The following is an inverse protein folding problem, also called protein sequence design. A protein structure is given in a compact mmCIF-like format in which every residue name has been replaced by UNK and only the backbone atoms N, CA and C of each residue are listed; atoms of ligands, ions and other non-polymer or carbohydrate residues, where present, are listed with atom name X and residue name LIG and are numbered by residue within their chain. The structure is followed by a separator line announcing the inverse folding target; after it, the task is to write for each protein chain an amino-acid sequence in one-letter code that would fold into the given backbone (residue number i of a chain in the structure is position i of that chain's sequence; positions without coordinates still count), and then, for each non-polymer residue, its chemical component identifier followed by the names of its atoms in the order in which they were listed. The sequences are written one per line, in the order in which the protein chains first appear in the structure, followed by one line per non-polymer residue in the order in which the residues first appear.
data_IF_899893891608
#
_entry.id   IF_899893891608
#
_cell.length_a   1.000
_cell.length_b   1.000
_cell.length_c   1.000
_cell.angle_alpha   90.00
_cell.angle_beta   90.00
_cell.angle_gamma   90.00
#
_symmetry.space_group_name_H-M   'P 1'
#
loop_
_entity.id
_entity.type
_entity.pdbx_description
1 polymer ?
#
# COMPACT_ATOMS: atom_id res chain seq x y z
N UNK A 1 -6.70 -5.90 -4.48
CA UNK A 1 -7.74 -7.45 -4.20
C UNK A 1 -6.99 -8.46 -3.46
N UNK A 2 -6.97 -8.34 -2.06
CA UNK A 2 -6.39 -9.43 -1.45
C UNK A 2 -7.15 -10.55 -1.44
N UNK A 3 -6.00 -12.18 -2.60
CA UNK A 3 -6.64 -13.26 -2.47
C UNK A 3 -6.32 -14.07 -1.21
N UNK A 4 -6.90 -13.72 -0.10
CA UNK A 4 -6.33 -15.04 1.29
C UNK A 4 -5.81 -16.05 0.73
N UNK A 5 -4.34 -16.61 1.01
CA UNK A 5 -3.93 -17.77 0.79
C UNK A 5 -4.03 -18.51 2.05
N UNK A 6 -5.05 -19.72 1.85
CA UNK A 6 -5.30 -20.81 3.26
C UNK A 6 -3.86 -21.39 3.27
N UNK A 7 -3.36 -21.82 4.56
CA UNK A 7 -2.27 -22.51 4.34
C UNK A 7 -2.98 -23.68 5.15
N UNK A 8 -2.27 -24.98 4.58
CA UNK A 8 -2.54 -26.22 5.10
C UNK A 8 -2.69 -26.96 6.18
N UNK A 9 -4.07 -26.98 6.62
CA UNK A 9 -4.39 -27.29 8.15
C UNK A 9 -3.92 -29.01 8.07
N UNK A 10 -2.41 -28.80 8.79
CA UNK A 10 -2.75 -30.38 9.55
C UNK A 10 -4.02 -31.03 10.14
N UNK A 11 -4.00 -32.53 9.47
CA UNK A 11 -5.21 -33.22 9.75
C UNK A 11 -5.14 -33.49 11.36
N UNK A 12 -5.70 -33.62 11.59
CA UNK A 12 -5.77 -33.65 13.25
C UNK A 12 -6.62 -35.51 13.01
N UNK A 13 -5.23 -36.24 13.95
CA UNK A 13 -5.42 -37.87 13.42
C UNK A 13 -6.64 -38.47 14.49
N UNK A 14 -7.36 -38.66 13.73
CA UNK A 14 -9.17 -39.04 14.10
C UNK A 14 -8.11 -41.00 14.38
N UNK A 15 -8.05 -40.94 15.50
CA UNK A 15 -8.55 -42.75 16.16
C UNK A 15 -9.40 -43.80 15.35
N UNK A 16 -9.03 -44.43 14.42
CA UNK A 16 -10.02 -45.07 13.92
C UNK A 16 -9.80 -46.33 14.19
N UNK A 17 -10.75 -46.78 14.99
CA UNK A 17 -10.74 -48.33 15.00
C UNK A 17 -10.94 -48.96 14.09
N UNK A 18 -10.24 -49.91 14.04
CA UNK A 18 -10.02 -51.24 13.05
C UNK A 18 -11.60 -51.31 12.32
N UNK A 19 -11.79 -50.65 11.67
CA UNK A 19 -12.62 -51.65 10.35
C UNK A 19 -12.47 -50.86 8.85
N UNK A 20 -11.37 -51.62 8.03
CA UNK A 20 -10.74 -52.01 6.74
C UNK A 20 -12.10 -51.02 6.15
N UNK A 21 -12.23 -50.42 5.63
CA UNK A 21 -13.12 -49.35 4.98
C UNK A 21 -12.18 -48.31 3.27
N UNK A 22 -11.09 -49.21 2.79
CA UNK A 22 -10.81 -48.52 1.74
C UNK A 22 -11.55 -48.23 1.02
N UNK A 23 -12.20 -47.08 0.68
CA UNK A 23 -12.57 -46.67 -0.13
C UNK A 23 -12.19 -46.75 -1.43
N UNK A 24 -12.12 -47.93 -2.12
CA UNK A 24 -12.01 -48.05 -3.41
C UNK A 24 -12.74 -47.47 -4.52
N UNK A 25 -12.73 -46.12 -4.99
CA UNK A 25 -14.23 -45.56 -5.90
C UNK A 25 -14.20 -46.61 -7.13
N UNK A 26 -15.52 -46.87 -7.49
CA UNK A 26 -15.70 -47.20 -8.68
C UNK A 26 -14.69 -46.69 -9.89
N UNK A 27 -14.47 -47.92 -11.27
CA UNK A 27 -13.55 -47.13 -11.90
C UNK A 27 -14.06 -46.08 -12.32
N UNK A 28 -15.24 -45.85 -13.27
CA UNK A 28 -15.93 -44.89 -13.84
C UNK A 28 -15.63 -43.67 -12.62
N UNK A 29 -15.62 -43.45 -11.42
CA UNK A 29 -15.38 -42.61 -10.44
C UNK A 29 -14.01 -41.52 -10.31
N UNK A 30 -13.18 -43.28 -10.55
CA UNK A 30 -11.72 -43.14 -10.46
C UNK A 30 -10.88 -42.91 -11.88
N UNK A 31 -11.68 -42.95 -12.81
CA UNK A 31 -11.68 -42.45 -14.58
C UNK A 31 -11.90 -40.55 -14.09
N UNK A 32 -13.34 -40.01 -13.84
CA UNK A 32 -13.32 -39.18 -13.50
C UNK A 32 -12.72 -38.11 -12.38
N UNK A 33 -11.96 -38.64 -11.63
CA UNK A 33 -11.19 -37.76 -10.79
C UNK A 33 -9.89 -37.37 -11.36
N UNK A 34 -9.00 -38.51 -12.37
CA UNK A 34 -7.87 -38.66 -13.05
C UNK A 34 -8.17 -37.21 -14.14
N UNK A 35 -9.53 -37.46 -14.93
CA UNK A 35 -9.86 -36.41 -16.03
C UNK A 35 -9.86 -34.67 -15.58
N UNK A 36 -10.28 -34.69 -13.92
CA UNK A 36 -10.42 -33.44 -12.70
C UNK A 36 -9.43 -33.50 -12.70
N UNK A 37 -8.08 -33.88 -12.45
CA UNK A 37 -6.79 -33.59 -12.16
C UNK A 37 -6.09 -33.09 -13.42
N UNK A 38 -6.34 -33.74 -14.57
CA UNK A 38 -5.82 -33.09 -15.56
C UNK A 38 -5.92 -31.86 -15.91
N UNK A 39 -7.79 -31.71 -15.75
CA UNK A 39 -8.11 -30.02 -15.93
C UNK A 39 -7.85 -28.93 -15.21
N UNK A 40 -7.49 -29.52 -13.71
CA UNK A 40 -6.48 -28.86 -12.76
C UNK A 40 -5.50 -28.14 -13.12
N UNK A 41 -4.89 -28.97 -13.57
CA UNK A 41 -3.04 -28.68 -13.91
C UNK A 41 -3.63 -27.85 -15.49
N UNK A 42 -4.20 -28.01 -16.05
CA UNK A 42 -4.70 -26.90 -17.42
C UNK A 42 -4.70 -25.60 -16.84
N UNK A 43 -5.93 -25.60 -15.79
CA UNK A 43 -6.52 -24.40 -15.05
C UNK A 43 -4.99 -23.83 -14.45
N UNK A 44 -4.46 -24.61 -13.88
CA UNK A 44 -3.31 -23.75 -12.91
C UNK A 44 -1.97 -23.25 -13.94
N UNK A 45 -1.60 -23.63 -14.94
CA UNK A 45 -1.31 -23.49 -15.82
C UNK A 45 -1.58 -22.34 -16.65
N UNK A 46 -3.04 -21.77 -16.87
CA UNK A 46 -3.27 -20.91 -17.39
C UNK A 46 -2.98 -20.03 -16.03
N UNK A 47 -3.52 -20.00 -15.03
CA UNK A 47 -3.46 -19.14 -13.56
C UNK A 47 -2.15 -18.77 -13.18
N UNK A 48 -1.10 -19.34 -13.94
CA UNK A 48 0.23 -19.19 -13.73
C UNK A 48 0.60 -18.29 -14.95
N UNK A 49 0.36 -18.32 -16.10
CA UNK A 49 0.60 -17.36 -17.39
C UNK A 49 -0.04 -15.45 -17.06
N UNK A 50 -1.11 -16.20 -16.66
CA UNK A 50 -1.92 -14.78 -16.28
C UNK A 50 -1.28 -13.97 -15.10
N UNK A 51 -0.75 -14.81 -13.93
CA UNK A 51 0.47 -14.43 -13.21
C UNK A 51 1.32 -13.36 -13.59
N UNK A 52 1.97 -13.80 -14.74
CA UNK A 52 3.43 -13.51 -15.31
C UNK A 52 3.27 -12.41 -16.38
N UNK A 53 1.75 -12.42 -17.10
CA UNK A 53 1.57 -11.22 -17.69
C UNK A 53 1.23 -10.46 -16.95
N UNK A 54 0.60 -10.22 -15.41
CA UNK A 54 -0.11 -9.07 -14.33
C UNK A 54 1.03 -8.69 -14.26
N UNK A 55 2.18 -9.39 -13.72
CA UNK A 55 3.89 -8.97 -13.14
C UNK A 55 4.48 -8.20 -13.85
N UNK A 56 4.53 -8.59 -15.39
CA UNK A 56 4.91 -8.01 -16.61
C UNK A 56 4.72 -6.73 -17.01
N UNK A 57 3.60 -6.35 -16.87
CA UNK A 57 2.38 -4.98 -17.07
C UNK A 57 2.82 -3.98 -15.33
N UNK A 58 2.72 -5.11 -14.40
CA UNK A 58 3.36 -3.69 -13.31
C UNK A 58 4.54 -3.45 -13.06
N UNK A 59 5.60 -4.00 -13.78
CA UNK A 59 7.28 -3.58 -13.67
C UNK A 59 7.20 -2.91 -15.09
N UNK A 60 6.24 -2.77 -15.94
CA UNK A 60 6.12 -1.75 -16.73
C UNK A 60 6.06 -0.69 -16.28
N UNK A 61 4.71 -0.52 -15.44
CA UNK A 61 3.91 0.63 -15.05
C UNK A 61 5.21 1.19 -13.74
N UNK A 62 5.17 0.50 -12.91
CA UNK A 62 6.27 0.42 -12.79
C UNK A 62 7.33 1.82 -12.67
N UNK A 63 8.31 1.16 -13.77
CA UNK A 63 9.45 2.45 -14.22
C UNK A 63 8.73 3.28 -14.70
N UNK A 64 7.63 3.19 -15.44
CA UNK A 64 6.89 4.66 -16.00
C UNK A 64 6.45 5.22 -15.18
N UNK A 65 6.03 5.21 -13.97
CA UNK A 65 5.63 6.16 -12.71
C UNK A 65 6.74 6.62 -11.88
N UNK A 66 7.53 6.01 -12.17
CA UNK A 66 8.86 6.23 -11.21
C UNK A 66 9.21 7.86 -11.00
N UNK A 67 9.82 8.53 -12.26
CA UNK A 67 10.04 9.85 -13.05
C UNK A 67 9.03 10.90 -12.44
N UNK A 68 7.57 10.36 -12.16
CA UNK A 68 5.90 10.85 -11.76
C UNK A 68 6.69 11.81 -10.24
N UNK A 69 6.93 10.15 -9.67
CA UNK A 69 6.90 9.70 -8.25
C UNK A 69 7.99 11.14 -7.79
N UNK A 70 9.11 10.97 -8.26
CA UNK A 70 10.37 11.28 -8.00
C UNK A 70 10.08 13.03 -7.90
N UNK A 71 9.51 13.28 -9.37
CA UNK A 71 8.92 14.77 -9.77
C UNK A 71 7.94 15.45 -8.26
N UNK A 72 6.95 14.78 -8.08
CA UNK A 72 6.00 14.54 -7.11
C UNK A 72 6.76 14.80 -5.83
N UNK A 73 7.82 14.34 -5.21
CA UNK A 73 9.10 14.47 -4.20
C UNK A 73 9.33 15.73 -4.05
N UNK A 74 9.72 16.34 -4.96
CA UNK A 74 10.79 17.43 -5.38
C UNK A 74 9.44 18.33 -5.39
N UNK A 75 8.16 18.67 -5.67
CA UNK A 75 7.11 19.18 -5.54
C UNK A 75 6.78 19.33 -4.15
N UNK A 76 6.39 18.48 -3.33
CA UNK A 76 6.24 18.47 -2.02
C UNK A 76 7.43 18.62 -1.09
N UNK A 77 8.33 18.62 -1.15
CA UNK A 77 9.54 19.59 -0.38
C UNK A 77 9.36 20.86 -0.45
N UNK A 78 8.94 21.55 -1.44
CA UNK A 78 8.05 22.71 -0.88
C UNK A 78 7.32 23.09 -0.20
N UNK A 79 6.25 22.55 0.13
CA UNK A 79 5.21 22.97 1.02
C UNK A 79 5.42 22.20 2.35
N UNK A 80 5.66 22.78 3.22
CA UNK A 80 5.88 22.31 4.51
C UNK A 80 5.06 21.92 5.39
N UNK A 81 5.01 20.93 5.98
CA UNK A 81 4.11 20.32 6.68
C UNK A 81 3.37 18.89 5.75
N UNK A 82 3.91 19.04 4.76
CA UNK A 82 2.55 18.45 3.53
C UNK A 82 2.06 16.94 4.00
N UNK A 83 3.19 16.41 4.33
CA UNK A 83 2.95 14.96 4.66
C UNK A 83 2.12 14.33 6.37
N UNK A 84 2.62 15.42 7.63
CA UNK A 84 2.14 15.22 8.54
C UNK A 84 0.38 15.76 8.38
N UNK A 85 0.20 16.78 7.50
CA UNK A 85 -1.20 17.41 7.16
C UNK A 85 -2.02 16.29 6.74
N UNK A 86 -1.39 15.43 5.59
CA UNK A 86 -1.85 14.35 5.06
C UNK A 86 -1.99 13.36 5.80
N UNK A 87 -1.64 13.02 6.41
CA UNK A 87 -1.36 11.98 7.97
C UNK A 87 -2.53 11.99 8.47
N UNK A 88 -2.76 13.65 8.92
CA UNK A 88 -4.20 14.10 10.07
C UNK A 88 -4.93 14.01 9.36
N UNK A 89 -5.23 14.20 8.18
CA UNK A 89 -6.41 13.78 7.33
C UNK A 89 -6.79 12.73 7.20
N UNK A 90 -5.88 12.06 6.92
CA UNK A 90 -5.96 10.40 6.62
C UNK A 90 -6.97 9.59 7.66
N UNK A 91 -8.25 9.11 8.26
CA UNK A 91 -9.02 9.00 8.70
C UNK A 91 -8.58 7.23 9.92
N UNK A 92 -7.88 6.51 8.88
CA UNK A 92 -6.94 5.34 9.57
C UNK A 92 -5.93 5.43 10.07
N UNK A 93 -4.88 6.91 9.70
CA UNK A 93 -3.90 7.52 9.93
C UNK A 93 -3.76 7.78 11.07
N UNK A 94 -4.66 9.04 11.16
CA UNK A 94 -5.46 9.82 12.71
C UNK A 94 -5.49 9.05 13.29
N UNK A 95 -6.30 7.84 13.49
CA UNK A 95 -6.98 7.31 14.47
C UNK A 95 -5.69 6.45 15.11
N UNK A 96 -4.27 6.46 14.83
CA UNK A 96 -3.14 6.29 15.45
C UNK A 96 -1.91 7.33 15.89
N UNK A 97 -2.74 8.14 15.61
CA UNK A 97 -1.36 9.54 16.06
C UNK A 97 -1.82 9.86 17.37
N UNK A 98 -0.78 10.16 18.14
CA UNK A 98 -0.78 10.74 19.13
C UNK A 98 -0.53 12.23 18.84
N UNK A 99 -0.53 13.23 19.98
CA UNK A 99 -0.71 14.18 19.78
C UNK A 99 1.39 14.56 20.01
N UNK A 100 1.97 13.81 20.73
CA UNK A 100 3.31 13.88 20.40
C UNK A 100 4.06 13.11 19.17
N UNK A 101 3.33 12.21 18.69
CA UNK A 101 3.81 11.31 17.72
C UNK A 101 3.59 12.84 16.32
N UNK A 102 2.65 13.19 16.48
CA UNK A 102 2.16 14.41 15.46
C UNK A 102 3.42 15.29 14.93
N UNK A 103 3.88 16.42 16.11
CA UNK A 103 4.74 16.83 16.60
C UNK A 103 6.24 16.15 16.19
N UNK A 104 6.54 15.14 16.28
CA UNK A 104 7.71 14.07 15.85
C UNK A 104 7.59 14.13 14.33
N UNK A 105 6.35 13.94 13.85
CA UNK A 105 5.45 14.34 12.16
C UNK A 105 5.81 15.12 11.58
N UNK A 106 6.04 16.35 12.66
CA UNK A 106 6.07 17.68 11.64
C UNK A 106 7.25 17.75 11.29
N UNK A 107 8.57 16.75 11.43
CA UNK A 107 10.02 16.71 10.89
C UNK A 107 9.79 15.68 9.94
N UNK A 108 8.71 14.97 9.14
CA UNK A 108 8.90 14.44 8.28
C UNK A 108 9.01 15.00 6.44
N UNK A 109 9.80 14.84 6.03
CA UNK A 109 10.01 15.77 4.65
C UNK A 109 9.22 14.90 3.98
N UNK A 110 10.04 13.50 3.56
CA UNK A 110 9.79 12.90 2.57
C UNK A 110 9.22 11.50 3.00
N UNK A 111 8.48 10.57 2.17
CA UNK A 111 7.74 9.64 2.65
C UNK A 111 8.26 9.01 0.89
N UNK A 112 8.52 7.81 0.69
CA UNK A 112 8.47 6.53 -0.51
C UNK A 112 7.90 5.35 0.28
N UNK A 113 7.25 4.78 -0.89
CA UNK A 113 7.03 3.97 -1.37
C UNK A 113 7.66 2.80 -2.43
N UNK A 114 8.06 1.93 -2.23
CA UNK A 114 9.29 1.31 -2.72
C UNK A 114 8.81 -0.13 -3.35
N UNK A 115 8.37 -0.67 -3.95
CA UNK A 115 8.31 -1.69 -4.55
C UNK A 115 9.62 -2.36 -4.96
N UNK A 116 10.05 -3.72 -4.82
CA UNK A 116 10.83 -4.47 -5.23
C UNK A 116 10.54 -4.65 -6.93
N UNK A 117 11.70 -4.98 -7.11
CA UNK A 117 12.06 -5.22 -8.72
C UNK A 117 11.06 -6.76 -9.01
N UNK A 118 11.62 -7.93 -7.87
CA UNK A 118 10.03 -8.87 -8.00
C UNK A 118 9.19 -8.11 -6.88
N UNK A 119 7.75 -7.80 -7.19
CA UNK A 119 6.91 -7.36 -6.69
C UNK A 119 6.35 -8.82 -5.87
N UNK A 120 6.83 -9.68 -5.96
CA UNK A 120 6.23 -11.25 -4.95
C UNK A 120 6.96 -10.62 -3.89
N UNK A 121 8.12 -10.30 -3.90
CA UNK A 121 9.19 -10.14 -3.11
C UNK A 121 8.77 -9.50 -1.67
N UNK A 122 8.29 -8.22 -2.48
CA UNK A 122 7.47 -7.37 -1.28
C UNK A 122 7.65 -5.68 -1.43
N UNK A 123 7.83 -4.85 -0.48
CA UNK A 123 7.97 -3.53 -0.55
C UNK A 123 8.31 -2.76 0.84
N UNK A 124 8.58 -1.58 0.74
CA UNK A 124 9.39 -0.82 1.62
C UNK A 124 8.70 0.23 1.98
N UNK A 125 8.54 1.21 2.92
CA UNK A 125 7.87 2.26 3.44
C UNK A 125 9.27 3.33 4.09
N UNK A 126 9.50 4.33 3.10
CA UNK A 126 10.96 5.08 3.87
C UNK A 126 10.60 6.20 4.24
N UNK A 127 10.60 6.89 5.45
CA UNK A 127 9.81 7.98 6.00
C UNK A 127 11.12 8.94 6.36
N UNK A 128 11.57 10.14 5.84
CA UNK A 128 12.70 10.71 5.68
C UNK A 128 12.01 12.32 6.41
N UNK A 129 13.18 12.19 7.90
CA UNK A 129 13.19 13.56 8.68
C UNK A 129 14.54 13.98 8.58
N UNK A 130 13.77 15.66 9.20
CA UNK A 130 15.07 16.82 9.15
C UNK A 130 15.46 16.16 10.79
N UNK A 131 16.47 16.90 10.98
CA UNK A 131 17.15 17.15 12.84
C UNK A 131 16.07 17.28 13.27
N UNK A 132 16.07 16.77 14.19
CA UNK A 132 14.75 16.52 15.14
C UNK A 132 15.02 16.16 16.65
N UNK A 133 14.21 15.75 17.65
CA UNK A 133 14.68 16.50 19.03
C UNK A 133 13.98 15.14 19.58
N UNK A 134 13.51 13.69 18.39
CA UNK A 134 13.07 13.06 18.97
C UNK A 134 14.09 11.56 18.79
N UNK A 135 14.90 11.72 17.74
CA UNK A 135 16.02 10.57 17.42
C UNK A 135 16.56 10.70 16.41
N UNK A 136 17.81 9.80 16.09
CA UNK A 136 19.16 10.56 15.15
C UNK A 136 18.64 9.69 14.02
N UNK A 137 17.81 9.04 13.42
CA UNK A 137 17.60 8.75 11.99
C UNK A 137 17.14 9.59 11.38
N UNK A 138 17.96 9.71 9.89
CA UNK A 138 17.59 10.94 8.94
C UNK A 138 16.40 9.94 8.30
N UNK A 139 16.85 8.87 8.33
CA UNK A 139 15.71 7.99 7.44
C UNK A 139 14.87 6.11 8.07
N UNK A 140 14.31 6.30 8.82
CA UNK A 140 13.56 5.29 9.31
C UNK A 140 12.82 4.26 8.14
N UNK A 141 13.05 3.04 7.92
CA UNK A 141 11.81 2.08 7.20
C UNK A 141 11.24 0.85 7.43
N UNK A 142 10.27 0.32 7.32
CA UNK A 142 9.90 -0.63 7.29
C UNK A 142 8.90 -1.09 6.42
N UNK A 143 9.45 -2.68 5.79
CA UNK A 143 9.68 -3.42 4.94
C UNK A 143 9.06 -5.15 4.90
N UNK A 144 8.67 -4.98 3.58
CA UNK A 144 7.64 -6.21 4.28
C UNK A 144 8.48 -7.30 2.97
N UNK A 145 8.33 -8.61 3.25
CA UNK A 145 8.81 -9.21 2.30
C UNK A 145 8.03 -10.55 2.33
N UNK A 146 7.76 -11.57 1.33
CA UNK A 146 7.34 -12.65 1.12
C UNK A 146 8.89 -13.90 1.26
N UNK A 147 8.90 -14.34 2.19
CA UNK A 147 10.13 -15.45 3.08
C UNK A 147 9.88 -16.26 1.86
N UNK A 148 11.49 -17.49 2.00
CA UNK A 148 11.46 -18.20 1.09
C UNK A 148 10.15 -19.37 1.44
N UNK A 149 9.62 -19.11 2.37
CA UNK A 149 8.64 -20.39 3.09
C UNK A 149 7.51 -20.14 2.27
N UNK A 150 7.24 -18.72 1.72
CA UNK A 150 5.99 -18.16 1.30
C UNK A 150 4.95 -17.22 2.28
N UNK A 151 5.60 -17.21 3.72
CA UNK A 151 4.97 -16.64 4.81
C UNK A 151 5.55 -14.62 4.78
N UNK A 152 4.48 -14.66 4.94
CA UNK A 152 4.65 -12.97 5.16
C UNK A 152 5.31 -12.43 5.84
N UNK A 153 6.64 -11.36 6.13
CA UNK A 153 7.62 -11.02 6.99
C UNK A 153 7.79 -9.67 6.88
N UNK A 154 8.12 -8.60 8.24
CA UNK A 154 7.84 -7.31 7.68
C UNK A 154 9.18 -7.30 9.07
N UNK A 155 10.12 -6.38 8.68
CA UNK A 155 11.22 -5.95 9.70
C UNK A 155 10.72 -3.99 9.55
N UNK A 156 12.07 -4.01 10.59
CA UNK A 156 11.84 -2.15 10.91
C UNK A 156 12.95 -2.22 10.70
N UNK A 157 13.71 -0.41 10.49
CA UNK A 157 14.58 -0.04 10.72
C UNK A 157 14.62 0.23 12.91
N UNK A 158 15.52 0.09 13.58
CA UNK A 158 15.79 0.30 15.03
C UNK A 158 15.44 1.80 15.05
N UNK A 159 14.54 2.69 15.69
CA UNK A 159 15.23 3.90 15.97
C UNK A 159 15.81 4.22 17.10
N UNK A 160 16.62 5.47 17.02
CA UNK A 160 17.63 5.75 17.83
C UNK A 160 17.18 6.96 18.91
N UNK A 161 16.02 6.54 19.45
CA UNK A 161 15.56 7.55 20.35
C UNK A 161 17.05 8.20 20.99
N UNK A 162 16.52 9.77 21.31
CA UNK A 162 17.37 10.41 22.36
C UNK A 162 16.47 10.36 23.66
N UNK A 163 17.71 10.73 24.48
CA UNK A 163 17.22 10.28 25.79
C UNK A 163 16.27 11.14 26.12
N UNK A 164 14.82 10.06 26.84
CA UNK A 164 14.05 10.62 27.17
C UNK A 164 12.74 10.53 25.97
N UNK A 165 13.27 10.60 25.27
CA UNK A 165 12.38 10.84 23.57
C UNK A 165 12.01 9.39 23.05
N UNK A 166 11.84 8.23 23.65
CA UNK A 166 11.17 6.85 23.43
C UNK A 166 9.85 7.23 23.46
N UNK A 167 9.14 7.49 22.15
CA UNK A 167 7.54 7.67 22.14
C UNK A 167 7.12 6.19 22.77
N UNK A 168 7.19 5.25 21.98
CA UNK A 168 6.85 3.55 22.82
C UNK A 168 6.79 3.14 23.72
N UNK A 169 7.87 3.58 24.32
CA UNK A 169 7.98 3.70 25.97
C UNK A 169 7.02 4.91 26.57
N UNK A 170 7.10 5.75 26.17
CA UNK A 170 6.12 6.86 26.58
C UNK A 170 4.55 6.29 26.80
N UNK A 171 4.32 6.07 25.63
CA UNK A 171 3.09 5.14 25.11
C UNK A 171 2.81 3.89 26.29
N UNK A 172 3.36 2.69 26.40
CA UNK A 172 3.66 1.85 27.51
C UNK A 172 3.34 2.30 28.86
N UNK A 173 4.44 3.31 29.02
CA UNK A 173 4.21 3.66 30.92
C UNK A 173 2.41 4.89 30.93
N UNK A 174 2.33 4.90 30.09
CA UNK A 174 1.05 6.07 29.95
C UNK A 174 0.00 4.68 30.15
N UNK A 175 -0.22 3.99 29.62
CA UNK A 175 -1.21 2.87 29.44
C UNK A 175 -0.76 1.74 30.47
N UNK A 176 0.58 1.67 31.17
CA UNK A 176 0.46 0.89 32.60
C UNK A 176 0.08 1.41 33.56
N UNK A 177 -0.09 2.98 33.84
CA UNK A 177 -0.75 4.50 34.67
C UNK A 177 -2.08 4.02 34.37
N UNK A 178 -2.74 3.95 33.81
CA UNK A 178 -4.22 4.13 33.27
C UNK A 178 -5.06 2.08 34.09
N UNK A 179 -4.41 1.25 33.79
CA UNK A 179 -4.36 0.09 33.96
C UNK A 179 -4.49 -0.14 35.64
N UNK A 180 -3.60 0.46 35.98
CA UNK A 180 -3.63 0.80 37.66
C UNK A 180 -4.74 1.09 37.94
N UNK A 181 -5.23 2.57 37.25
CA UNK A 181 -6.42 3.10 37.83
C UNK A 181 -7.41 2.91 38.49
N UNK A 182 -8.13 1.68 38.05
CA UNK A 182 -9.38 1.10 38.19
C UNK A 182 -10.53 1.90 37.54
N UNK A 183 -10.51 3.12 36.97
CA UNK A 183 -11.14 3.32 35.70
C UNK A 183 -11.12 2.95 34.31
N UNK A 184 -12.38 2.53 33.85
CA UNK A 184 -12.42 1.60 32.80
C UNK A 184 -11.44 1.84 31.93
N UNK A 185 -10.35 0.48 31.89
CA UNK A 185 -8.89 0.55 31.22
C UNK A 185 -9.78 0.24 29.48
N UNK A 186 -10.48 1.25 28.65
CA UNK A 186 -10.08 0.83 27.08
C UNK A 186 -8.63 0.65 27.00
N UNK A 187 -8.46 -0.80 26.47
CA UNK A 187 -7.41 -0.41 25.60
C UNK A 187 -6.75 0.61 24.85
N UNK A 188 -5.78 1.70 25.43
CA UNK A 188 -5.56 2.54 24.48
C UNK A 188 -5.28 2.34 22.90
N UNK A 189 -5.59 2.63 21.73
CA UNK A 189 -5.12 2.00 20.67
C UNK A 189 -3.98 1.95 20.01
N UNK A 190 -3.30 1.15 19.01
CA UNK A 190 -2.00 1.29 19.02
C UNK A 190 -1.64 2.76 18.74
N UNK A 191 -0.15 3.30 18.98
CA UNK A 191 0.18 4.45 18.34
C UNK A 191 0.90 4.45 16.71
N UNK A 192 1.55 5.26 16.42
CA UNK A 192 1.99 5.21 14.89
C UNK A 192 3.46 4.38 15.45
N UNK A 193 4.18 4.68 16.32
CA UNK A 193 5.79 4.36 16.53
C UNK A 193 5.46 2.93 17.19
N UNK A 194 4.50 2.76 17.64
CA UNK A 194 4.19 1.14 18.14
C UNK A 194 3.74 0.19 16.91
N UNK A 195 2.81 0.63 16.11
CA UNK A 195 2.50 0.07 14.89
C UNK A 195 4.08 -0.33 13.86
N UNK A 196 4.52 1.11 13.64
CA UNK A 196 5.90 1.03 13.32
C UNK A 196 6.43 -0.02 13.66
N UNK A 197 6.97 -0.47 14.98
CA UNK A 197 7.82 -1.66 15.68
C UNK A 197 7.45 -2.86 15.66
N UNK A 198 5.98 -2.72 15.30
CA UNK A 198 5.02 -4.46 15.19
C UNK A 198 5.65 -5.09 14.27
N UNK A 199 5.70 -6.29 14.47
CA UNK A 199 5.66 -7.49 13.61
C UNK A 199 5.23 -8.54 13.15
N UNK A 200 4.51 -8.53 14.05
CA UNK A 200 3.23 -9.86 15.03
C UNK A 200 2.46 -10.31 13.32
N UNK A 201 1.93 -9.82 12.48
CA UNK A 201 1.07 -10.00 11.42
C UNK A 201 1.41 -9.30 10.01
N UNK A 202 2.10 -9.57 9.89
CA UNK A 202 2.59 -8.78 8.03
C UNK A 202 2.25 -9.09 7.58
N UNK A 203 1.08 -9.77 6.97
CA UNK A 203 0.34 -10.54 6.32
C UNK A 203 -1.50 -9.67 6.43
N UNK A 204 -1.31 -8.89 7.07
CA UNK A 204 -2.98 -7.99 7.64
C UNK A 204 -2.28 -6.59 8.30
N UNK A 205 -1.06 -5.91 7.57
CA UNK A 205 -0.53 -4.73 7.86
C UNK A 205 -1.50 -3.61 7.66
N UNK A 206 -2.67 -2.99 8.49
CA UNK A 206 -3.85 -2.28 7.21
C UNK A 206 -3.13 -0.82 7.60
N UNK A 207 -2.29 -0.03 8.15
CA UNK A 207 -1.39 0.97 8.21
C UNK A 207 -0.92 0.71 7.03
N UNK A 208 -0.03 -0.16 6.76
CA UNK A 208 0.85 0.06 5.92
C UNK A 208 0.01 -0.17 4.35
N UNK A 209 -0.66 -1.08 4.24
CA UNK A 209 -1.66 -1.24 3.08
C UNK A 209 -2.48 0.27 2.45
N UNK A 210 -2.70 0.80 3.58
CA UNK A 210 -3.39 2.31 3.75
C UNK A 210 -2.37 3.37 3.30
N UNK A 211 -1.18 3.38 3.62
CA UNK A 211 0.10 3.80 2.75
C UNK A 211 0.43 3.67 1.84
N UNK A 212 0.35 2.38 1.37
CA UNK A 212 1.17 2.00 0.23
C UNK A 212 -0.05 2.20 -1.07
N UNK A 213 -1.66 1.54 -0.89
CA UNK A 213 -2.23 1.56 -1.43
C UNK A 213 -3.53 2.71 -1.75
N UNK A 214 -3.51 3.73 -0.84
CA UNK A 214 -4.27 4.98 -0.58
C UNK A 214 -3.41 6.03 -0.81
N UNK A 215 -2.67 6.11 0.90
CA UNK A 215 -2.15 7.68 0.75
C UNK A 215 -1.42 8.14 -0.25
N UNK A 216 -0.17 6.65 -0.94
CA UNK A 216 1.06 6.59 -1.54
C UNK A 216 0.52 7.19 -2.93
N UNK A 217 -0.52 6.43 -3.89
CA UNK A 217 -1.11 6.96 -5.08
C UNK A 217 -1.60 8.55 -4.93
N UNK A 218 -2.12 8.81 -4.25
CA UNK A 218 -2.37 10.35 -3.99
C UNK A 218 -3.04 11.00 -2.92
N UNK A 219 -1.89 11.59 -2.46
CA UNK A 219 -1.50 12.50 -0.99
C UNK A 219 -2.18 13.44 -1.20
N UNK A 220 -2.40 14.29 -2.57
CA UNK A 220 -3.15 15.32 -2.05
C UNK A 220 -4.45 15.60 -1.68
N UNK A 221 -5.50 14.30 -1.98
CA UNK A 221 -6.73 14.44 -1.98
C UNK A 221 -6.51 14.33 -0.38
N UNK A 222 -6.02 13.93 0.57
CA UNK A 222 -5.77 13.94 2.07
C UNK A 222 -5.00 15.50 2.59
N UNK A 223 -3.98 16.27 1.87
CA UNK A 223 -3.68 17.42 2.41
C UNK A 223 -4.64 18.66 1.67
N UNK A 224 -5.71 18.22 0.53
CA UNK A 224 -6.55 19.43 0.37
C UNK A 224 -7.77 19.25 1.00
N UNK A 225 -7.98 18.30 1.90
CA UNK A 225 -9.37 18.42 3.13
C UNK A 225 -9.11 19.36 3.76
N UNK A 226 -9.89 20.69 3.36
CA UNK A 226 -10.14 21.66 4.70
C UNK A 226 -10.12 21.23 5.94
N UNK A 227 -9.42 21.79 6.78
CA UNK A 227 -9.35 21.62 7.76
C UNK A 227 -10.89 21.82 8.54
N UNK A 228 -11.76 21.01 8.37
CA UNK A 228 -12.96 21.73 9.30
C UNK A 228 -12.38 21.60 10.55
N UNK A 229 -12.53 22.37 11.19
CA UNK A 229 -12.28 22.92 12.45
C UNK A 229 -13.77 22.63 13.24
N UNK A 230 -13.32 21.75 14.09
CA UNK A 230 -13.95 21.36 14.89
C UNK A 230 -13.06 22.51 16.31
N UNK A 231 -13.05 24.06 15.92
CA UNK A 231 -13.05 24.89 16.53
C UNK A 231 -14.17 25.93 16.44
N UNK A 232 -14.59 26.29 18.03
CA UNK A 232 -15.77 27.32 18.13
C UNK A 232 -17.05 27.10 17.66
N UNK A 233 -17.44 25.86 18.59
CA UNK A 233 -18.81 26.25 19.33
C UNK A 233 -18.57 27.11 20.33
N UNK A 234 -18.97 28.28 19.92
CA UNK A 234 -19.40 29.66 20.84
C UNK A 234 -20.62 29.34 20.70
N UNK A 235 -21.04 29.35 21.73
CA UNK A 235 -22.32 29.29 22.59
C UNK A 235 -22.33 31.09 22.98
N UNK A 236 -22.93 31.74 22.69
CA UNK A 236 -22.73 33.33 22.78
C UNK A 236 -24.11 33.82 22.19
N UNK A 237 -25.46 33.49 22.74
CA UNK A 237 -26.37 34.44 23.35
C UNK A 237 -26.65 35.80 22.15
N UNK A 238 -27.70 36.11 22.18
CA UNK A 238 -29.00 37.16 22.02
C UNK A 238 -28.43 37.77 20.43
N UNK A 239 -28.88 38.33 19.30
CA UNK A 239 -29.99 39.17 19.33
C UNK A 239 -31.13 38.92 18.41
N UNK A 240 -32.47 38.64 18.88
CA UNK A 240 -33.75 38.63 18.23
C UNK A 240 -33.58 40.11 17.06
N UNK A 241 -34.31 39.40 16.01
CA UNK A 241 -35.19 40.22 14.99
C UNK A 241 -36.48 39.54 14.41
N UNK A 242 -37.58 39.66 15.26
CA UNK A 242 -38.57 38.98 14.86
C UNK A 242 -39.61 39.64 13.63
N UNK A 243 -40.08 38.17 12.91
CA UNK A 243 -41.15 38.74 12.07
C UNK A 243 -41.05 39.54 10.43
N UNK A 244 -41.77 38.94 10.06
CA UNK A 244 -42.99 39.05 8.84
C UNK A 244 -43.46 37.66 8.48
N UNK A 245 -44.17 37.22 8.97
CA UNK A 245 -45.29 36.15 8.04
C UNK A 245 -46.22 37.32 7.24
N UNK A 246 -45.83 36.49 5.93
CA UNK A 246 -47.29 36.82 4.87
C UNK A 246 -46.77 36.19 3.30
N UNK A 247 -47.38 35.63 3.02
CA UNK A 247 -49.40 35.55 3.23
C UNK A 247 -49.69 34.15 1.98
N UNK A 248 -50.82 33.42 2.26
CA UNK A 248 -50.94 32.56 1.05
C UNK A 248 -51.38 32.54 0.09
N UNK A 249 -51.08 32.29 -1.63
CA UNK A 249 -51.63 32.67 -2.58
C UNK A 249 -51.40 31.43 -3.57
N UNK A 250 -51.96 30.06 -3.35
CA UNK A 250 -51.96 29.39 -4.64
C UNK A 250 -52.84 30.43 -6.01
N UNK A 251 -52.26 30.30 -6.91
CA UNK A 251 -52.79 29.98 -8.44
C UNK A 251 -52.14 29.22 -9.33
N UNK A 252 -53.45 27.91 -9.26
CA UNK A 252 -53.08 26.93 -10.43
C UNK A 252 -53.48 27.96 -11.87
N UNK A 253 -52.90 27.82 -12.40
CA UNK A 253 -53.01 27.59 -13.95
C UNK A 253 -52.23 26.62 -14.82
N UNK A 254 -52.78 25.57 -14.82
CA UNK A 254 -52.95 24.73 -15.42
C UNK A 254 -53.52 25.44 -17.51
N UNK A 255 -52.45 25.42 -18.45
CA UNK A 255 -52.86 25.17 -19.97
C UNK A 255 -52.43 24.81 -20.50
N UNK A 256 -52.78 23.77 -20.91
CA UNK A 256 -52.26 22.70 -21.61
C UNK A 256 -51.65 22.98 -23.49
N UNK A 257 -50.84 22.07 -24.26
CA UNK A 257 -50.77 22.03 -25.13
C UNK A 257 -49.12 22.65 -25.89
N UNK A 258 -48.45 21.82 -26.73
CA UNK A 258 -48.64 21.05 -27.61
C UNK A 258 -47.73 20.79 -28.42
N UNK A 259 -46.98 19.69 -29.18
CA UNK A 259 -46.23 19.89 -30.40
C UNK A 259 -44.76 19.23 -30.35
N UNK A 260 -44.15 17.85 -29.99
CA UNK A 260 -43.02 17.85 -31.59
C UNK A 260 -41.77 18.61 -31.17
N UNK A 261 -40.90 17.86 -31.06
CA UNK A 261 -39.92 16.83 -31.96
C UNK A 261 -38.77 17.78 -32.86
N UNK A 262 -37.36 17.70 -32.19
CA UNK A 262 -36.63 17.76 -33.11
C UNK A 262 -35.25 17.38 -32.51
N UNK A 263 -34.73 15.90 -33.29
CA UNK A 263 -33.51 15.69 -32.90
C UNK A 263 -32.31 15.94 -33.22
N UNK A 264 -30.76 15.10 -33.09
CA UNK A 264 -29.73 15.49 -33.47
C UNK A 264 -28.92 16.43 -32.51
N UNK A 265 -27.64 15.91 -32.76
CA UNK A 265 -26.66 15.96 -33.33
C UNK A 265 -25.98 14.94 -32.27
N UNK A 266 -25.18 13.73 -32.98
CA UNK A 266 -23.66 13.38 -31.75
C UNK A 266 -22.70 13.66 -32.76
N UNK A 267 -21.55 13.45 -31.60
CA UNK A 267 -20.14 13.36 -32.09
C UNK A 267 -19.60 12.72 -31.15
N UNK A 268 -19.72 11.24 -31.77
CA UNK A 268 -18.63 10.45 -30.97
C UNK A 268 -17.12 10.57 -32.12
N UNK A 269 -16.51 10.88 -32.12
CA UNK A 269 -15.05 11.26 -32.95
C UNK A 269 -14.09 9.62 -32.40
N UNK A 270 -14.44 9.01 -33.62
CA UNK A 270 -13.66 7.76 -33.67
C UNK A 270 -12.26 8.14 -33.97
N UNK A 271 -11.26 8.05 -33.35
CA UNK A 271 -9.64 7.92 -33.67
C UNK A 271 -8.84 6.60 -33.87
N UNK A 272 -9.09 6.02 -35.58
CA UNK A 272 -8.12 5.40 -35.89
C UNK A 272 -6.57 5.89 -36.41
N UNK A 273 -5.59 5.03 -35.91
CA UNK A 273 -4.53 4.97 -36.18
C UNK A 273 -3.71 3.16 -36.12
N UNK A 274 -3.95 2.66 -37.30
CA UNK A 274 -2.82 1.63 -37.46
C UNK A 274 -1.83 2.70 -38.00
N UNK A 275 -0.85 2.26 -37.38
CA UNK A 275 0.57 2.18 -37.86
C UNK A 275 1.61 1.18 -37.82
N UNK A 276 1.87 0.57 -38.81
CA UNK A 276 2.78 -0.47 -39.29
C UNK A 276 4.00 -0.26 -39.15
N UNK A 277 4.79 -0.87 -38.02
CA UNK A 277 5.87 -0.35 -38.61
C UNK A 277 6.87 -1.58 -39.11
N UNK A 278 7.12 -1.11 -40.06
CA UNK A 278 8.01 -2.33 -41.15
C UNK A 278 9.34 -2.88 -40.65
N UNK A 279 9.99 -4.10 -40.12
CA UNK A 279 11.20 -4.74 -40.32
C UNK A 279 12.00 -4.45 -40.95
N UNK A 280 12.93 -3.70 -40.86
CA UNK A 280 14.20 -3.10 -41.28
C UNK A 280 15.31 -4.13 -41.16
N UNK A 281 15.36 -5.29 -42.28
CA UNK A 281 16.74 -6.08 -41.88
C UNK A 281 17.88 -5.18 -42.72
N UNK A 282 19.38 -5.21 -41.56
CA UNK A 282 20.42 -5.07 -42.51
C UNK A 282 21.35 -6.12 -41.68
N UNK A 283 22.04 -6.67 -42.46
CA UNK A 283 23.05 -6.84 -42.35
C UNK A 283 24.49 -6.26 -42.11
N UNK A 284 25.87 -6.25 -41.73
CA UNK A 284 27.07 -6.29 -41.22
C UNK A 284 27.98 -5.97 -40.40
N UNK A 285 28.86 -6.73 -40.42
CA UNK A 285 30.26 -5.90 -39.43
C UNK A 285 30.41 -7.06 -38.54
N UNK A 286 31.39 -7.78 -39.12
CA UNK A 286 32.82 -8.81 -38.78
C UNK A 286 33.51 -7.97 -37.92
N UNK A 287 34.51 -8.91 -36.68
CA UNK A 287 34.90 -8.65 -36.23
C UNK A 287 35.77 -7.71 -34.86
N UNK A 288 36.32 -8.42 -33.68
CA UNK A 288 37.50 -8.46 -33.35
C UNK A 288 37.46 -9.17 -32.27
N UNK A 289 38.55 -9.93 -32.24
CA UNK A 289 39.46 -10.72 -31.41
C UNK A 289 39.56 -10.95 -30.01
N UNK A 290 39.14 -11.93 -29.33
CA UNK A 290 39.98 -12.40 -28.09
C UNK A 290 41.25 -12.25 -28.04
N UNK A 291 41.49 -11.74 -27.16
CA UNK A 291 42.94 -11.56 -26.71
C UNK A 291 43.23 -12.17 -25.92
N UNK A 292 43.88 -13.86 -25.66
CA UNK A 292 44.13 -14.51 -24.45
C UNK A 292 45.36 -13.62 -23.81
N UNK A 293 45.29 -13.79 -22.35
CA UNK A 293 46.64 -12.96 -21.75
C UNK A 293 46.67 -14.08 -20.49
N UNK A 294 47.75 -14.70 -20.24
CA UNK A 294 47.95 -15.52 -19.38
C UNK A 294 49.76 -16.00 -19.61
N UNK A 295 49.56 -15.03 -18.64
CA UNK A 295 51.77 -15.27 -18.45
C UNK A 295 51.79 -14.55 -17.38
N UNK A 296 52.25 -15.27 -16.02
CA UNK A 296 52.81 -16.65 -15.53
C UNK A 296 52.98 -15.96 -13.99
N UNK A 297 52.65 -17.20 -13.18
CA UNK A 297 53.41 -17.46 -11.95
C UNK A 297 55.12 -15.95 -11.39
N UNK A 298 54.81 -15.42 -10.70
CA UNK A 298 56.41 -15.03 -10.56
C UNK A 298 56.84 -15.95 -9.53
N UNK A 299 57.63 -16.78 -9.56
CA UNK A 299 58.65 -17.44 -8.76
C UNK A 299 60.06 -16.61 -8.49
N UNK A 300 60.20 -16.45 -6.94
CA UNK A 300 61.18 -15.87 -6.66
C UNK A 300 62.42 -17.18 -6.98
N UNK A 301 63.42 -16.59 -7.55
CA UNK A 301 64.53 -16.46 -6.00
C UNK A 301 66.37 -16.03 -6.83
N UNK A 302 66.62 -15.27 -5.77
CA UNK A 302 68.12 -15.11 -6.39
C UNK A 302 69.24 -14.07 -5.33
N UNK A 303 69.09 -14.73 -3.94
CA UNK A 303 70.26 -14.03 -3.15
C UNK A 303 71.17 -15.84 -3.69
N UNK A 304 72.01 -15.77 -5.02
CA UNK A 304 73.77 -16.13 -4.35
C UNK A 304 74.12 -16.00 -5.79
#
# INVERSE_FOLDING_TARGET
MSASGATPKKMKKVDVGDNDESRDYDAETQKALEEIDACQNDIDALNEKASEEILKVEQKYNKLRKPFFEKRNELIRKIPNFWVTAFVNHPQISAILDEEEEECLHFLTKLEVEEFEDIKSGYRIKFYFDENPYFENDVIVKEFHLGSSGDPASQSTIIKWKDGMDLTKKHKDRQAQLKNSRKRAHEQPRTFFTWYADHGDASADDIAEVIKDDMWPNPLQYFLVPDIEVENGLEGEDEESEDDEVDDSVVVVEEEGDGEDEEDEGEEEEVDEEEVYEEGEEEGGEGLEEGEGEIEPDGGDGEE
#
